data_IF_543809548533
#
_entry.id   IF_543809548533
#
_cell.length_a   1.000
_cell.length_b   1.000
_cell.length_c   1.000
_cell.angle_alpha   90.00
_cell.angle_beta   90.00
_cell.angle_gamma   90.00
#
_symmetry.space_group_name_H-M   'P 1'
#
loop_
_entity.id
_entity.type
_entity.pdbx_description
1 polymer ?
#
# COMPACT_ATOMS: atom_id res chain seq x y z
N UNK A 1 -14.37 -18.80 -31.93
CA UNK A 1 -14.02 -17.36 -31.12
C UNK A 1 -12.89 -17.02 -30.26
N UNK A 2 -11.72 -17.81 -30.74
CA UNK A 2 -10.53 -17.11 -30.77
C UNK A 2 -10.15 -16.08 -31.76
N UNK A 3 -10.51 -16.49 -33.35
CA UNK A 3 -10.19 -15.96 -34.51
C UNK A 3 -10.83 -14.73 -34.68
N UNK A 4 -11.79 -14.59 -33.99
CA UNK A 4 -13.27 -13.62 -34.13
C UNK A 4 -12.43 -12.34 -33.18
N UNK A 5 -11.86 -12.24 -32.10
CA UNK A 5 -11.24 -11.97 -31.37
C UNK A 5 -9.80 -11.15 -31.47
N UNK A 6 -9.16 -11.74 -32.27
CA UNK A 6 -7.46 -11.80 -33.31
C UNK A 6 -8.15 -10.46 -34.15
N UNK A 7 -8.89 -11.31 -34.93
CA UNK A 7 -9.58 -10.42 -35.62
C UNK A 7 -10.26 -8.63 -35.06
N UNK A 8 -10.72 -8.98 -34.19
CA UNK A 8 -11.41 -7.31 -33.81
C UNK A 8 -9.98 -6.74 -33.25
N UNK A 9 -8.80 -7.34 -32.53
CA UNK A 9 -7.41 -6.68 -32.50
C UNK A 9 -6.96 -6.17 -33.85
N UNK A 10 -6.94 -6.83 -34.54
CA UNK A 10 -6.40 -6.81 -36.36
C UNK A 10 -7.12 -5.25 -36.93
N UNK A 11 -8.20 -5.18 -36.39
CA UNK A 11 -8.87 -3.97 -37.15
C UNK A 11 -8.91 -2.59 -36.14
N UNK A 12 -9.06 -2.74 -34.73
CA UNK A 12 -8.70 -1.76 -33.87
C UNK A 12 -7.31 -1.28 -34.23
N UNK A 13 -6.26 -2.21 -34.23
CA UNK A 13 -4.76 -1.97 -34.51
C UNK A 13 -4.50 -1.20 -35.81
N UNK A 14 -5.68 -1.39 -37.03
CA UNK A 14 -5.43 -0.91 -38.56
C UNK A 14 -6.29 0.48 -37.72
N UNK A 15 -7.38 0.58 -37.20
CA UNK A 15 -8.16 1.70 -36.81
C UNK A 15 -7.06 2.85 -36.80
N UNK A 16 -6.33 2.46 -35.17
CA UNK A 16 -5.43 3.71 -34.60
C UNK A 16 -4.80 4.18 -36.00
N UNK A 17 -4.00 3.38 -36.46
CA UNK A 17 -2.67 3.60 -37.76
C UNK A 17 -3.09 4.04 -38.39
N UNK A 18 -4.80 3.81 -38.87
CA UNK A 18 -4.71 5.09 -40.42
C UNK A 18 -5.39 6.38 -40.20
N UNK A 19 -5.75 6.85 -39.37
CA UNK A 19 -5.74 8.27 -38.63
C UNK A 19 -4.53 9.03 -38.16
N UNK A 20 -3.48 8.38 -38.15
CA UNK A 20 -2.32 9.09 -37.95
C UNK A 20 -1.19 9.69 -39.31
N UNK A 21 -1.39 9.14 -40.39
CA UNK A 21 -0.67 9.54 -41.11
C UNK A 21 -1.19 10.04 -42.51
N UNK A 22 -1.54 11.37 -42.45
CA UNK A 22 -1.40 12.62 -43.43
C UNK A 22 -0.71 13.73 -43.06
N UNK A 23 0.52 14.04 -44.06
CA UNK A 23 1.18 14.85 -44.78
C UNK A 23 1.45 16.49 -43.32
N UNK A 24 2.79 16.11 -43.35
CA UNK A 24 3.01 17.63 -43.68
C UNK A 24 4.73 17.44 -43.43
N UNK A 25 5.60 17.58 -44.68
CA UNK A 25 7.05 17.62 -44.84
C UNK A 25 7.48 19.73 -44.33
N UNK A 26 8.07 20.04 -43.54
CA UNK A 26 8.56 20.93 -43.78
C UNK A 26 10.16 21.47 -42.56
N UNK A 27 11.34 21.86 -43.03
CA UNK A 27 12.20 21.59 -42.72
C UNK A 27 12.76 23.53 -41.59
N UNK A 28 13.77 23.10 -40.54
CA UNK A 28 13.95 24.29 -40.17
C UNK A 28 14.36 24.61 -38.96
N UNK A 29 15.62 24.47 -38.03
CA UNK A 29 16.24 24.78 -36.91
C UNK A 29 15.69 24.82 -35.59
N UNK A 30 17.41 24.62 -34.90
CA UNK A 30 17.41 24.09 -33.75
C UNK A 30 17.38 25.28 -32.34
N UNK A 31 16.45 25.26 -31.86
CA UNK A 31 17.19 25.12 -29.71
C UNK A 31 17.03 25.18 -28.48
N UNK A 32 18.03 24.61 -28.48
CA UNK A 32 17.85 23.92 -26.80
C UNK A 32 16.98 24.80 -25.98
N UNK A 33 16.03 23.91 -25.22
CA UNK A 33 16.11 24.44 -23.83
C UNK A 33 16.01 23.31 -23.08
N UNK A 34 16.35 22.99 -22.13
CA UNK A 34 16.96 22.34 -20.68
C UNK A 34 15.92 22.28 -19.72
N UNK A 35 15.12 20.87 -19.46
CA UNK A 35 14.47 21.08 -18.03
C UNK A 35 14.29 19.72 -17.32
N UNK A 36 14.20 18.98 -16.48
CA UNK A 36 14.07 18.48 -15.15
C UNK A 36 13.11 16.98 -15.68
N UNK A 37 13.71 15.95 -15.41
CA UNK A 37 13.70 15.01 -14.73
C UNK A 37 12.36 14.60 -14.11
N UNK A 38 10.78 14.14 -14.59
CA UNK A 38 9.71 13.96 -13.19
C UNK A 38 9.38 12.61 -13.76
N UNK A 39 9.90 11.99 -12.37
CA UNK A 39 9.77 10.73 -12.34
C UNK A 39 8.29 9.93 -11.41
N UNK A 40 7.01 9.48 -12.10
CA UNK A 40 6.63 8.47 -11.61
C UNK A 40 5.88 8.52 -10.46
N UNK A 41 4.34 9.21 -10.61
CA UNK A 41 2.99 9.64 -9.85
C UNK A 41 2.14 8.62 -9.20
N UNK A 42 2.76 7.16 -9.60
CA UNK A 42 2.32 6.15 -9.01
C UNK A 42 3.03 5.26 -8.31
N UNK A 43 4.15 5.40 -8.24
CA UNK A 43 5.15 4.58 -6.79
C UNK A 43 4.71 5.99 -5.45
N UNK A 44 4.34 6.94 -5.93
CA UNK A 44 4.22 7.76 -5.10
C UNK A 44 2.93 7.62 -4.12
N UNK A 45 1.94 6.98 -4.69
CA UNK A 45 0.62 6.83 -4.19
C UNK A 45 0.80 5.70 -3.14
N UNK A 46 1.61 4.60 -3.70
CA UNK A 46 1.88 2.91 -2.75
C UNK A 46 2.70 3.38 -1.53
N UNK A 47 3.78 4.63 -1.93
CA UNK A 47 4.46 4.86 -1.11
C UNK A 47 3.71 5.85 0.01
N UNK A 48 2.81 6.75 -0.16
CA UNK A 48 1.69 7.52 0.31
C UNK A 48 1.36 6.70 1.93
N UNK A 49 0.43 5.15 1.01
CA UNK A 49 -0.37 4.31 1.88
C UNK A 49 0.41 3.44 3.28
N UNK A 50 1.94 3.43 2.52
CA UNK A 50 2.96 2.63 3.17
C UNK A 50 3.67 3.63 4.42
N UNK A 51 3.81 4.83 4.05
CA UNK A 51 4.15 5.92 4.80
C UNK A 51 3.27 6.29 5.61
N UNK A 52 1.41 6.26 5.59
CA UNK A 52 0.45 6.25 6.44
C UNK A 52 0.42 5.34 7.32
N UNK A 53 0.76 4.13 7.10
CA UNK A 53 0.70 3.32 7.86
C UNK A 53 1.63 2.93 8.52
N UNK A 54 3.25 3.19 8.18
CA UNK A 54 4.01 3.80 9.23
C UNK A 54 3.72 4.74 10.32
N UNK A 55 3.24 5.67 9.51
CA UNK A 55 2.93 7.23 10.76
C UNK A 55 1.91 6.73 11.92
N UNK A 56 1.24 5.62 11.68
CA UNK A 56 -0.26 5.15 12.58
C UNK A 56 0.72 4.12 13.13
N UNK A 57 1.76 3.32 12.75
CA UNK A 57 1.84 2.86 14.07
C UNK A 57 3.00 3.60 14.64
N UNK A 58 3.92 4.48 14.52
CA UNK A 58 5.21 5.32 15.21
C UNK A 58 3.99 5.82 16.06
N UNK A 59 2.72 6.89 15.62
CA UNK A 59 2.36 7.13 16.74
C UNK A 59 1.62 6.54 17.92
N UNK A 60 1.06 5.07 17.64
CA UNK A 60 0.65 4.12 18.51
C UNK A 60 1.94 3.60 19.52
N UNK A 61 3.26 3.37 18.70
CA UNK A 61 4.33 3.00 19.62
C UNK A 61 4.85 4.61 20.52
N UNK A 62 4.60 5.75 19.96
CA UNK A 62 4.61 7.02 20.42
C UNK A 62 3.61 6.98 21.97
N UNK A 63 2.50 6.73 21.87
CA UNK A 63 1.73 6.97 22.57
C UNK A 63 1.42 5.87 23.80
N UNK A 64 2.19 4.55 23.41
CA UNK A 64 2.78 3.86 24.09
C UNK A 64 3.71 4.07 24.84
N UNK A 65 5.20 4.32 24.74
CA UNK A 65 6.13 4.89 25.02
C UNK A 65 6.15 5.96 26.07
N UNK A 66 5.28 7.15 25.69
CA UNK A 66 4.58 8.04 26.83
C UNK A 66 4.01 8.03 27.89
N UNK A 67 2.94 6.95 27.93
CA UNK A 67 2.27 6.20 28.79
C UNK A 67 2.93 4.84 30.00
N UNK A 68 3.81 4.33 29.03
CA UNK A 68 4.98 3.51 29.79
C UNK A 68 5.80 4.36 30.81
N UNK A 69 6.15 5.80 30.02
CA UNK A 69 7.35 6.66 30.70
C UNK A 69 6.16 7.07 31.92
N UNK A 70 5.26 7.93 31.69
CA UNK A 70 3.95 8.39 32.83
C UNK A 70 4.30 7.06 34.00
N UNK A 71 4.00 6.54 33.43
CA UNK A 71 3.95 5.05 34.31
C UNK A 71 5.07 4.89 35.28
N UNK A 72 6.23 4.42 34.96
CA UNK A 72 7.43 5.15 35.43
C UNK A 72 7.82 6.11 36.22
N UNK A 73 7.59 7.23 35.78
CA UNK A 73 7.54 8.42 36.71
C UNK A 73 6.66 8.24 38.07
N UNK A 74 5.61 7.88 37.55
CA UNK A 74 4.26 7.51 39.06
C UNK A 74 5.23 6.53 39.56
N UNK A 75 5.97 5.18 39.88
CA UNK A 75 6.70 4.46 40.23
C UNK A 75 7.58 4.53 40.85
N UNK A 76 8.59 5.41 40.12
CA UNK A 76 9.66 6.32 40.89
C UNK A 76 9.05 7.19 41.85
N UNK A 77 7.92 8.07 41.79
CA UNK A 77 7.25 9.29 42.73
C UNK A 77 7.40 7.95 44.08
N UNK A 78 6.39 6.89 44.25
CA UNK A 78 6.04 6.21 44.67
C UNK A 78 7.42 5.34 45.59
N UNK A 79 8.58 5.01 44.73
CA UNK A 79 9.93 4.85 45.57
C UNK A 79 10.42 5.53 46.10
N UNK A 80 10.67 6.82 45.50
CA UNK A 80 11.14 8.26 46.36
C UNK A 80 10.33 8.31 47.47
N UNK A 81 8.89 8.28 47.78
CA UNK A 81 8.52 8.18 49.38
C UNK A 81 8.41 7.35 49.81
N UNK A 82 8.60 5.97 49.48
CA UNK A 82 8.99 4.63 50.04
C UNK A 82 10.57 4.70 50.95
N UNK A 83 11.29 5.44 50.17
CA UNK A 83 12.63 5.83 50.77
C UNK A 83 13.08 6.88 51.70
N UNK A 84 12.09 7.85 51.65
CA UNK A 84 12.08 8.60 52.88
C UNK A 84 11.21 8.29 53.81
N UNK A 85 10.39 7.41 53.75
CA UNK A 85 10.22 6.65 54.85
C UNK A 85 10.93 5.70 55.99
N UNK A 86 11.83 4.67 54.94
CA UNK A 86 12.52 4.29 55.44
C UNK A 86 13.82 4.74 56.00
N UNK A 87 14.09 6.47 55.65
CA UNK A 87 15.12 6.79 55.92
C UNK A 87 14.59 7.55 57.59
N UNK A 88 13.43 7.73 57.29
CA UNK A 88 12.60 8.55 58.86
C UNK A 88 12.49 7.06 59.73
N UNK A 89 12.60 6.29 59.44
CA UNK A 89 12.65 5.04 60.43
C UNK A 89 14.07 4.30 60.94
N UNK A 90 15.03 4.56 60.07
CA UNK A 90 16.07 4.08 60.06
C UNK A 90 16.68 5.52 61.30
N UNK A 91 16.31 6.48 60.67
CA UNK A 91 16.48 7.47 62.05
C UNK A 91 16.05 7.59 63.66
N UNK A 92 15.04 7.04 63.09
CA UNK A 92 13.79 6.11 64.31
C UNK A 92 14.75 5.07 65.50
N UNK A 93 15.28 4.39 64.70
CA UNK A 93 15.59 3.24 64.88
C UNK A 93 17.41 3.59 65.56
N UNK A 94 17.95 4.61 64.97
CA UNK A 94 19.03 4.84 65.96
C UNK A 94 18.80 5.07 66.80
N UNK A 95 18.04 6.49 66.55
CA UNK A 95 17.53 7.42 68.18
C UNK A 95 16.95 6.25 69.10
N UNK A 96 16.37 5.31 69.00
CA UNK A 96 16.33 3.92 70.25
C UNK A 96 17.09 3.25 70.11
N UNK A 97 18.09 3.15 69.82
CA UNK A 97 19.60 2.27 69.59
C UNK A 97 20.37 2.97 70.56
N UNK A 98 20.42 4.38 70.71
CA UNK A 98 21.09 5.62 71.51
C UNK A 98 20.37 5.42 72.86
N UNK A 99 18.72 5.56 73.23
CA UNK A 99 18.47 5.34 73.98
C UNK A 99 18.39 4.26 74.64
N UNK A 100 18.07 3.15 74.05
CA UNK A 100 18.16 1.63 75.01
C UNK A 100 20.01 1.79 74.85
N UNK A 101 21.21 2.06 74.53
CA UNK A 101 22.37 2.01 74.84
C UNK A 101 22.43 3.19 76.29
N UNK A 102 22.19 4.17 76.43
CA UNK A 102 21.87 5.41 77.47
C UNK A 102 21.07 4.21 78.53
N UNK A 103 20.06 3.68 78.08
CA UNK A 103 19.28 2.95 79.71
C UNK A 103 20.14 1.70 79.85
N UNK A 104 20.75 0.93 79.17
CA UNK A 104 21.60 0.19 79.58
C UNK A 104 23.04 0.54 80.47
N UNK A 105 23.26 2.11 80.45
CA UNK A 105 24.26 2.58 81.09
C UNK A 105 23.59 2.83 82.53
N UNK A 106 22.55 3.12 82.43
CA UNK A 106 21.70 3.53 83.78
C UNK A 106 20.89 2.76 84.62
N UNK A 107 21.63 1.85 84.83
CA UNK A 107 21.04 0.72 86.12
C UNK A 107 21.54 1.35 86.99
N UNK A 108 20.83 1.99 88.27
CA UNK A 108 19.78 1.66 89.58
C UNK A 108 19.22 3.24 89.63
N UNK A 109 18.48 2.32 90.46
CA UNK A 109 17.35 3.12 90.78
C UNK A 109 15.77 4.00 90.33
N UNK A 110 15.01 3.53 89.66
CA UNK A 110 13.84 3.57 91.12
C UNK A 110 12.78 2.27 90.37
N UNK A 111 12.65 1.96 90.62
CA UNK A 111 11.76 0.72 90.67
C UNK A 111 9.48 0.16 90.49
N UNK A 112 9.89 1.35 90.96
CA UNK A 112 8.20 1.24 91.31
C UNK A 112 7.17 1.98 90.58
N UNK A 113 7.49 3.51 90.06
CA UNK A 113 7.37 4.37 88.64
C UNK A 113 7.65 4.31 87.22
N UNK A 114 8.43 3.24 87.42
CA UNK A 114 8.56 2.84 85.56
C UNK A 114 7.83 1.83 85.23
N UNK A 115 7.40 0.90 86.19
CA UNK A 115 5.99 -0.43 86.10
C UNK A 115 4.91 0.39 85.51
N UNK A 116 3.94 1.35 85.70
CA UNK A 116 2.74 2.32 85.48
C UNK A 116 3.33 2.70 84.04
N UNK A 117 4.15 3.25 83.23
CA UNK A 117 4.67 3.65 82.18
C UNK A 117 4.75 2.61 81.48
N UNK A 118 5.23 1.27 81.79
CA UNK A 118 5.68 0.31 80.79
C UNK A 118 4.55 -0.56 80.27
N UNK A 119 3.16 -0.72 81.37
CA UNK A 119 2.08 -0.79 81.03
C UNK A 119 0.95 -0.15 80.04
N UNK A 120 1.10 1.47 80.52
CA UNK A 120 0.44 2.20 79.85
C UNK A 120 1.51 2.16 77.76
N UNK A 121 2.47 2.00 77.77
CA UNK A 121 3.11 1.75 76.76
C UNK A 121 2.70 0.35 75.92
N UNK A 122 2.45 -0.47 76.87
CA UNK A 122 2.20 -1.80 76.67
C UNK A 122 0.97 -1.98 76.25
N UNK A 123 -0.10 -1.23 76.32
CA UNK A 123 -1.03 -0.83 76.38
C UNK A 123 -1.52 -0.06 74.88
N UNK A 124 -0.87 1.08 74.60
CA UNK A 124 -1.10 1.26 73.70
C UNK A 124 -0.24 0.42 72.14
N UNK A 125 0.78 0.51 72.66
CA UNK A 125 1.62 -1.20 71.71
C UNK A 125 0.84 -1.92 70.83
N UNK A 126 -0.17 -2.80 72.01
CA UNK A 126 -1.52 -3.58 71.52
C UNK A 126 -2.30 -3.14 70.89
N UNK A 127 -2.92 -2.02 70.78
CA UNK A 127 -3.76 -1.18 70.10
C UNK A 127 -2.98 -0.72 68.80
N UNK A 128 -1.77 -0.28 68.86
CA UNK A 128 -1.30 -0.50 67.25
C UNK A 128 -1.05 -1.32 66.51
N UNK A 129 -0.97 -2.24 67.29
CA UNK A 129 -1.01 -3.90 66.79
C UNK A 129 -2.15 -4.42 66.24
N UNK A 130 -3.42 -4.26 66.87
CA UNK A 130 -4.38 -4.46 66.65
C UNK A 130 -5.16 -3.66 65.48
N UNK A 131 -4.58 -2.56 64.79
CA UNK A 131 -5.04 -1.57 63.97
C UNK A 131 -4.16 -2.10 62.43
N UNK A 132 -2.89 -2.47 63.39
CA UNK A 132 -1.69 -2.55 61.75
C UNK A 132 -2.32 -4.43 61.76
N UNK A 133 -2.86 -4.87 62.78
CA UNK A 133 -4.05 -6.34 61.67
C UNK A 133 -4.87 -6.48 60.91
N UNK A 134 -6.18 -5.17 61.26
CA UNK A 134 -7.14 -4.94 60.43
C UNK A 134 -6.52 -4.07 59.15
N UNK A 135 -5.57 -3.12 58.90
CA UNK A 135 -4.98 -3.18 57.92
C UNK A 135 -4.81 -3.72 56.98
N UNK A 136 -3.98 -5.34 57.66
CA UNK A 136 -3.19 -6.44 56.58
C UNK A 136 -4.46 -6.79 56.09
N UNK A 137 -5.82 -7.29 57.37
CA UNK A 137 -6.63 -7.55 56.62
C UNK A 137 -7.20 -7.42 55.58
N UNK A 138 -7.51 -6.09 55.49
CA UNK A 138 -7.76 -4.96 54.27
C UNK A 138 -6.86 -5.39 52.79
N UNK A 139 -5.69 -4.99 53.39
CA UNK A 139 -4.30 -5.39 52.35
C UNK A 139 -4.40 -6.59 51.75
N UNK A 140 -4.93 -7.57 52.41
CA UNK A 140 -4.85 -9.08 51.90
C UNK A 140 -5.91 -9.48 51.00
N UNK A 141 -7.21 -8.87 51.27
CA UNK A 141 -8.52 -9.11 50.38
C UNK A 141 -8.33 -7.81 49.22
N UNK A 142 -7.62 -6.97 48.68
CA UNK A 142 -7.51 -6.28 48.02
C UNK A 142 -6.68 -7.28 47.29
N UNK A 143 -5.68 -7.12 48.01
CA UNK A 143 -4.63 -8.71 47.01
C UNK A 143 -4.88 -9.44 46.15
N UNK A 144 -6.28 -10.35 46.70
CA UNK A 144 -6.77 -11.73 46.59
C UNK A 144 -7.35 -10.99 44.90
N UNK A 145 -8.41 -9.89 45.43
CA UNK A 145 -9.43 -9.45 44.07
C UNK A 145 -8.19 -9.10 43.20
N UNK A 146 -7.00 -8.35 43.03
CA UNK A 146 -6.00 -8.22 42.40
C UNK A 146 -5.31 -9.20 41.19
N UNK A 147 -5.61 -10.26 42.34
CA UNK A 147 -4.75 -11.45 42.10
C UNK A 147 -5.73 -12.70 40.78
N UNK A 148 -7.21 -12.40 41.39
CA UNK A 148 -8.15 -12.50 40.83
C UNK A 148 -7.92 -11.97 38.98
N UNK A 149 -8.17 -10.64 39.24
CA UNK A 149 -7.82 -9.85 38.03
C UNK A 149 -6.72 -10.25 36.70
N UNK A 150 -5.46 -10.76 37.71
CA UNK A 150 -4.19 -10.84 36.96
C UNK A 150 -4.49 -11.99 36.42
N UNK A 151 -5.41 -13.28 36.88
CA UNK A 151 -5.29 -14.44 36.27
C UNK A 151 -6.22 -14.30 35.32
N UNK A 152 -7.29 -13.87 35.07
CA UNK A 152 -7.85 -12.92 34.39
C UNK A 152 -7.73 -12.37 32.80
N UNK A 153 -6.36 -11.73 33.45
CA UNK A 153 -6.35 -11.10 32.29
C UNK A 153 -5.00 -12.10 31.42
N UNK A 154 -4.33 -13.11 32.61
CA UNK A 154 -3.45 -13.41 31.96
C UNK A 154 -4.04 -14.81 30.78
N UNK A 155 -5.18 -15.12 31.37
CA UNK A 155 -6.30 -16.36 30.24
C UNK A 155 -6.45 -15.56 28.87
N UNK A 156 -6.66 -14.12 29.00
CA UNK A 156 -6.91 -13.27 27.57
C UNK A 156 -5.73 -13.74 27.05
N UNK A 157 -4.66 -12.84 27.24
CA UNK A 157 -3.38 -12.64 26.77
C UNK A 157 -3.00 -13.96 25.90
N UNK A 158 -3.52 -15.49 27.06
CA UNK A 158 -2.78 -16.61 26.75
C UNK A 158 -3.72 -16.97 25.65
N UNK A 159 -5.05 -17.24 25.31
CA UNK A 159 -5.93 -16.85 24.14
C UNK A 159 -5.72 -16.38 22.74
N UNK A 160 -5.15 -15.04 23.32
CA UNK A 160 -4.82 -13.91 22.24
C UNK A 160 -3.29 -14.09 21.64
N UNK A 161 -2.19 -15.31 22.36
CA UNK A 161 -1.47 -15.42 21.98
C UNK A 161 -1.64 -16.86 20.96
N UNK A 162 -2.50 -17.87 21.24
CA UNK A 162 -2.82 -19.08 20.72
C UNK A 162 -3.77 -18.68 19.07
N UNK A 163 -4.19 -17.73 19.35
CA UNK A 163 -5.08 -16.80 17.82
C UNK A 163 -3.76 -16.09 16.94
N UNK A 164 -3.21 -15.99 17.70
CA UNK A 164 -1.91 -15.00 17.26
C UNK A 164 -1.04 -16.15 16.71
N UNK A 165 -0.63 -17.12 16.88
CA UNK A 165 -0.11 -18.45 16.15
C UNK A 165 -0.81 -19.06 15.53
N UNK A 166 -2.26 -19.11 15.20
CA UNK A 166 -2.90 -19.68 14.27
C UNK A 166 -2.97 -19.19 13.04
N UNK A 167 -2.94 -17.82 13.03
CA UNK A 167 -2.85 -16.87 12.19
C UNK A 167 -1.06 -16.50 11.53
N UNK A 168 -0.41 -16.86 12.36
CA UNK A 168 1.28 -17.26 11.64
C UNK A 168 1.30 -17.93 10.80
N UNK A 169 0.86 -19.21 11.12
CA UNK A 169 0.65 -20.88 10.76
C UNK A 169 0.04 -20.40 9.38
N UNK A 170 -1.58 -19.87 9.22
CA UNK A 170 -2.14 -19.59 7.87
C UNK A 170 -1.35 -18.49 6.89
N UNK A 171 -1.00 -17.72 7.45
CA UNK A 171 -0.33 -16.69 7.00
C UNK A 171 1.44 -17.24 5.81
N UNK A 172 2.45 -18.43 6.35
CA UNK A 172 3.10 -18.85 6.29
C UNK A 172 2.62 -20.17 5.02
N UNK A 173 1.27 -20.49 5.58
CA UNK A 173 1.19 -21.34 4.29
C UNK A 173 0.37 -20.48 2.98
N UNK A 174 -0.52 -19.69 3.44
CA UNK A 174 -0.52 -18.90 1.97
C UNK A 174 0.72 -18.33 1.06
N UNK A 175 1.95 -17.92 2.24
CA UNK A 175 2.97 -17.12 1.51
C UNK A 175 3.92 -18.69 0.43
N UNK A 176 3.45 -19.79 1.18
CA UNK A 176 3.96 -21.13 0.23
C UNK A 176 3.59 -21.14 -1.12
N UNK A 177 1.85 -21.31 -0.51
CA UNK A 177 0.93 -21.31 -1.91
C UNK A 177 1.52 -20.14 -2.76
N UNK A 178 1.23 -19.13 -2.70
CA UNK A 178 1.86 -18.07 -3.42
C UNK A 178 2.78 -18.54 -4.80
N UNK A 179 3.90 -18.42 -3.56
CA UNK A 179 5.47 -19.00 -3.94
C UNK A 179 5.29 -20.06 -5.28
N UNK A 180 4.75 -21.08 -4.85
CA UNK A 180 4.07 -22.24 -5.51
C UNK A 180 4.16 -22.14 -6.57
N UNK A 181 2.84 -20.95 -7.40
CA UNK A 181 2.00 -20.60 -7.98
C UNK A 181 2.88 -19.37 -8.69
N UNK A 182 3.82 -18.43 -8.32
CA UNK A 182 4.61 -17.76 -8.87
C UNK A 182 5.75 -18.54 -10.01
N UNK A 183 6.46 -19.75 -9.21
CA UNK A 183 7.05 -20.81 -10.06
C UNK A 183 6.09 -20.99 -10.92
N UNK A 184 5.02 -21.92 -11.05
CA UNK A 184 4.65 -22.36 -12.33
C UNK A 184 4.33 -21.56 -13.27
N UNK A 185 3.96 -20.59 -12.88
CA UNK A 185 3.61 -18.91 -13.77
C UNK A 185 5.13 -18.66 -14.55
N UNK A 186 5.84 -19.10 -14.04
CA UNK A 186 7.37 -18.46 -14.64
C UNK A 186 7.51 -19.64 -15.64
N UNK A 187 7.41 -20.82 -15.21
CA UNK A 187 7.60 -21.99 -16.20
C UNK A 187 6.86 -22.13 -17.50
N UNK A 188 5.74 -21.47 -16.96
CA UNK A 188 4.75 -21.25 -18.38
C UNK A 188 4.57 -20.25 -19.20
N UNK A 189 5.52 -19.10 -18.50
CA UNK A 189 5.69 -18.07 -19.62
C UNK A 189 7.08 -18.56 -20.39
N UNK A 190 7.94 -19.03 -19.24
CA UNK A 190 9.32 -19.47 -19.85
C UNK A 190 8.97 -20.57 -21.69
N UNK A 191 7.74 -21.72 -21.21
CA UNK A 191 7.77 -22.64 -22.66
C UNK A 191 6.62 -21.97 -23.06
N UNK A 192 5.79 -20.65 -23.07
CA UNK A 192 5.41 -20.07 -24.12
C UNK A 192 6.07 -19.43 -25.14
N UNK A 193 7.07 -18.76 -24.36
CA UNK A 193 8.41 -18.17 -25.34
C UNK A 193 8.77 -18.96 -26.38
N UNK A 194 8.95 -20.14 -25.59
CA UNK A 194 9.72 -21.19 -26.76
C UNK A 194 8.93 -21.69 -27.62
N UNK A 195 7.92 -21.56 -27.45
CA UNK A 195 6.49 -22.26 -28.47
C UNK A 195 6.32 -21.23 -29.54
N UNK A 196 6.36 -19.46 -29.28
CA UNK A 196 6.69 -18.36 -30.20
C UNK A 196 7.72 -18.67 -30.59
N UNK A 197 8.46 -18.64 -30.35
CA UNK A 197 9.89 -18.53 -31.12
C UNK A 197 9.93 -19.57 -32.06
N UNK A 198 9.71 -21.34 -31.96
CA UNK A 198 9.35 -22.27 -32.89
C UNK A 198 8.35 -22.00 -33.76
N UNK A 199 7.25 -21.06 -33.45
CA UNK A 199 5.79 -20.70 -34.30
C UNK A 199 6.79 -19.92 -35.20
N UNK A 200 7.45 -18.79 -34.76
CA UNK A 200 7.83 -17.68 -35.93
C UNK A 200 9.19 -18.89 -36.81
N UNK A 201 9.50 -19.19 -36.37
CA UNK A 201 10.50 -19.82 -37.27
C UNK A 201 9.74 -20.74 -38.30
N UNK A 202 9.25 -21.69 -38.14
CA UNK A 202 8.03 -22.06 -38.48
C UNK A 202 7.46 -21.19 -39.89
N UNK A 203 7.15 -20.42 -39.32
CA UNK A 203 6.39 -19.10 -40.28
C UNK A 203 7.26 -18.93 -40.97
N UNK A 204 8.60 -18.73 -40.37
CA UNK A 204 9.57 -18.09 -41.80
C UNK A 204 9.87 -19.37 -42.50
N UNK A 205 10.29 -20.36 -42.38
CA UNK A 205 10.31 -21.60 -43.27
C UNK A 205 9.00 -21.50 -44.38
N UNK A 206 7.86 -21.63 -44.07
CA UNK A 206 6.47 -21.89 -44.68
C UNK A 206 7.14 -20.21 -46.00
N UNK A 207 7.07 -19.19 -45.38
CA UNK A 207 7.05 -17.82 -46.08
C UNK A 207 7.98 -17.87 -46.74
N UNK A 208 9.51 -18.64 -46.46
CA UNK A 208 10.82 -19.31 -47.59
C UNK A 208 9.98 -19.91 -48.73
N UNK A 209 9.20 -20.82 -48.23
CA UNK A 209 8.99 -22.12 -49.12
C UNK A 209 7.10 -21.44 -49.79
N UNK A 210 6.86 -20.69 -49.40
CA UNK A 210 5.41 -19.67 -50.29
C UNK A 210 5.53 -18.66 -51.27
N UNK A 211 6.59 -18.02 -51.40
CA UNK A 211 6.97 -16.72 -51.90
C UNK A 211 7.20 -17.39 -52.99
N UNK A 212 7.35 -18.51 -53.97
CA UNK A 212 7.51 -19.14 -55.17
C UNK A 212 6.01 -20.16 -55.89
N UNK A 213 4.88 -20.29 -55.00
CA UNK A 213 3.71 -20.58 -55.11
C UNK A 213 2.55 -20.65 -55.06
N UNK A 214 2.09 -19.22 -55.50
CA UNK A 214 0.38 -18.99 -55.12
C UNK A 214 -0.19 -19.00 -56.56
N UNK A 215 -0.54 -20.30 -57.03
CA UNK A 215 -1.25 -20.18 -58.38
C UNK A 215 -2.05 -18.97 -58.78
N UNK A 216 -2.71 -18.17 -60.30
CA UNK A 216 -3.40 -17.40 -60.34
C UNK A 216 -4.65 -17.64 -59.77
N UNK A 217 -5.21 -18.54 -59.79
CA UNK A 217 -6.55 -18.96 -59.57
C UNK A 217 -7.01 -18.12 -58.35
N UNK A 218 -5.83 -17.92 -57.34
CA UNK A 218 -6.60 -17.93 -55.98
C UNK A 218 -6.27 -16.51 -55.64
N UNK A 219 -5.47 -15.63 -56.14
CA UNK A 219 -5.71 -14.38 -56.17
C UNK A 219 -7.11 -13.58 -57.10
N UNK A 220 -7.49 -14.59 -57.97
CA UNK A 220 -8.64 -14.00 -58.23
C UNK A 220 -9.69 -14.35 -57.26
N UNK A 221 -9.66 -15.60 -56.60
CA UNK A 221 -10.93 -16.14 -55.68
C UNK A 221 -10.71 -15.03 -54.47
N UNK A 222 -9.73 -14.43 -54.15
CA UNK A 222 -9.48 -13.43 -53.15
C UNK A 222 -10.65 -12.21 -53.53
N UNK A 223 -10.38 -12.21 -54.54
CA UNK A 223 -11.21 -10.74 -54.93
C UNK A 223 -12.59 -10.85 -55.28
N UNK A 224 -13.13 -12.49 -55.39
CA UNK A 224 -14.45 -12.30 -55.55
C UNK A 224 -15.01 -12.68 -53.76
N UNK A 225 -14.11 -13.24 -52.79
CA UNK A 225 -14.77 -13.04 -51.19
C UNK A 225 -14.60 -11.83 -51.18
N UNK A 226 -13.74 -10.86 -51.51
CA UNK A 226 -13.61 -9.36 -50.96
C UNK A 226 -15.15 -8.48 -51.13
N UNK A 227 -15.35 -8.83 -52.70
CA UNK A 227 -16.77 -8.38 -53.11
C UNK A 227 -17.62 -8.90 -52.16
N UNK A 228 -18.46 -10.43 -52.24
CA UNK A 228 -18.94 -10.17 -51.19
C UNK A 228 -19.26 -10.46 -50.20
N UNK A 229 -18.52 -10.27 -49.55
CA UNK A 229 -18.21 -9.87 -47.86
C UNK A 229 -18.72 -8.03 -47.89
N UNK A 230 -18.26 -6.80 -48.76
CA UNK A 230 -18.51 -5.75 -48.87
C UNK A 230 -19.80 -5.89 -49.60
N UNK A 231 -20.30 -6.39 -50.00
CA UNK A 231 -21.72 -6.63 -50.31
C UNK A 231 -22.97 -6.86 -49.25
N UNK A 232 -22.92 -7.84 -48.76
CA UNK A 232 -23.25 -8.26 -47.36
C UNK A 232 -23.55 -7.31 -46.16
N UNK A 233 -21.98 -6.72 -46.29
CA UNK A 233 -22.02 -5.64 -45.01
C UNK A 233 -22.85 -4.53 -45.29
N UNK A 234 -22.67 -4.44 -46.67
CA UNK A 234 -23.55 -2.69 -46.87
C UNK A 234 -25.36 -3.03 -46.91
N UNK A 235 -25.35 -4.50 -47.34
CA UNK A 235 -27.09 -4.38 -47.69
C UNK A 235 -27.95 -4.82 -46.21
N UNK A 236 -27.05 -5.31 -45.19
CA UNK A 236 -27.28 -5.98 -43.93
C UNK A 236 -26.62 -5.40 -42.40
N UNK A 237 -25.72 -5.35 -42.58
CA UNK A 237 -25.21 -4.37 -41.23
C UNK A 237 -24.23 -3.32 -41.08
N UNK A 238 -24.42 -2.61 -42.29
CA UNK A 238 -24.77 -0.79 -42.02
C UNK A 238 -25.61 -0.80 -41.73
N UNK A 239 -26.75 -0.55 -42.32
CA UNK A 239 -27.94 0.02 -41.63
C UNK A 239 -28.46 -0.06 -40.52
N UNK A 240 -27.74 -1.99 -39.89
CA UNK A 240 -28.72 -2.08 -38.33
C UNK A 240 -27.95 -1.75 -37.69
N UNK A 241 -26.58 -0.83 -37.74
CA UNK A 241 -25.85 -0.18 -37.29
C UNK A 241 -26.33 0.96 -37.02
N UNK A 242 -26.40 1.50 -38.35
CA UNK A 242 -27.20 3.14 -37.75
C UNK A 242 -28.06 3.23 -37.43
N UNK A 243 -29.10 2.65 -37.37
CA UNK A 243 -30.51 2.33 -36.57
C UNK A 243 -30.16 2.37 -34.98
N UNK A 244 -28.97 1.84 -34.65
CA UNK A 244 -28.49 1.96 -33.38
C UNK A 244 -27.79 2.88 -33.00
N UNK A 245 -26.99 3.40 -33.62
CA UNK A 245 -26.41 5.05 -33.56
C UNK A 245 -27.53 5.87 -33.19
N UNK A 246 -28.27 6.20 -33.99
CA UNK A 246 -29.19 6.85 -34.07
C UNK A 246 -30.38 6.90 -32.91
N UNK A 247 -30.40 5.77 -32.08
CA UNK A 247 -31.52 5.16 -31.13
C UNK A 247 -30.41 5.73 -30.08
N UNK A 248 -29.13 5.20 -30.03
CA UNK A 248 -28.05 5.40 -28.81
C UNK A 248 -28.23 7.27 -28.68
N UNK A 249 -28.07 8.16 -29.88
CA UNK A 249 -28.00 9.57 -29.61
C UNK A 249 -29.63 10.08 -29.26
N UNK A 250 -30.58 9.65 -29.30
CA UNK A 250 -31.85 9.93 -28.68
C UNK A 250 -32.04 9.81 -27.28
N UNK A 251 -31.40 8.41 -27.47
CA UNK A 251 -31.38 8.58 -25.80
C UNK A 251 -30.26 9.15 -24.59
N UNK A 252 -28.71 9.41 -25.49
CA UNK A 252 -28.31 10.23 -24.83
C UNK A 252 -29.21 12.08 -24.71
N UNK A 253 -29.85 12.34 -25.45
CA UNK A 253 -30.38 13.67 -25.54
C UNK A 253 -31.50 13.52 -24.22
N UNK A 254 -32.43 12.56 -24.36
CA UNK A 254 -33.09 12.45 -23.71
C UNK A 254 -32.71 12.12 -21.78
N UNK A 255 -31.03 11.71 -21.58
CA UNK A 255 -30.75 12.13 -20.55
C UNK A 255 -30.17 13.24 -19.73
N UNK A 256 -29.77 13.93 -21.20
CA UNK A 256 -29.37 15.55 -20.98
C UNK A 256 -30.76 16.61 -20.14
N UNK A 257 -31.65 16.08 -20.79
CA UNK A 257 -33.56 17.06 -20.08
C UNK A 257 -33.78 16.54 -19.11
N UNK A 258 -33.72 15.09 -18.63
CA UNK A 258 -33.64 14.59 -17.36
C UNK A 258 -32.65 15.09 -16.43
N UNK A 259 -31.64 15.48 -16.60
CA UNK A 259 -29.99 15.64 -15.84
C UNK A 259 -30.50 17.67 -15.28
N UNK A 260 -30.80 18.16 -16.54
CA UNK A 260 -31.18 19.71 -16.78
C UNK A 260 -31.62 20.35 -15.47
N UNK A 261 -32.76 19.53 -14.68
CA UNK A 261 -33.41 20.28 -13.63
C UNK A 261 -32.57 19.76 -12.37
N UNK A 262 -31.54 18.56 -12.28
CA UNK A 262 -30.85 18.16 -10.54
C UNK A 262 -29.68 19.05 -11.06
N UNK A 263 -28.94 19.30 -11.92
CA UNK A 263 -27.86 19.79 -12.80
C UNK A 263 -27.70 21.68 -12.05
N UNK A 264 -29.43 22.06 -12.32
CA UNK A 264 -29.92 23.00 -11.62
C UNK A 264 -29.83 23.47 -10.30
N UNK A 265 -30.26 22.62 -9.50
CA UNK A 265 -30.26 22.13 -8.14
C UNK A 265 -29.00 22.21 -7.35
N UNK A 266 -28.67 21.70 -8.03
CA UNK A 266 -26.92 21.72 -7.44
C UNK A 266 -25.83 22.67 -7.45
N UNK A 267 -26.47 23.95 -8.57
CA UNK A 267 -25.53 25.19 -9.41
C UNK A 267 -26.40 25.55 -8.08
N UNK A 268 -27.78 26.26 -8.00
CA UNK A 268 -28.05 26.70 -7.19
C UNK A 268 -28.09 27.11 -5.46
N UNK A 269 -28.15 25.64 -5.12
CA UNK A 269 -28.56 24.95 -3.47
C UNK A 269 -27.39 25.00 -3.13
N UNK A 270 -26.28 23.70 -4.02
CA UNK A 270 -25.34 22.97 -2.94
C UNK A 270 -23.86 23.55 -2.94
N UNK A 271 -23.48 24.24 -4.21
CA UNK A 271 -22.27 24.78 -4.52
C UNK A 271 -22.49 25.91 -3.13
N UNK A 272 -22.88 26.80 -2.93
CA UNK A 272 -23.33 28.08 -2.39
C UNK A 272 -23.30 27.63 -0.88
N UNK A 273 -23.62 26.58 -0.27
CA UNK A 273 -23.40 25.65 0.87
C UNK A 273 -22.20 25.22 1.81
N UNK A 274 -21.86 24.58 0.19
CA UNK A 274 -20.32 24.07 0.59
C UNK A 274 -19.70 24.90 0.62
N UNK A 275 -19.48 26.01 -0.40
CA UNK A 275 -18.48 27.00 -0.12
C UNK A 275 -18.51 27.97 0.82
N UNK A 276 -19.86 27.67 1.83
CA UNK A 276 -19.62 28.97 2.60
C UNK A 276 -19.27 27.77 3.97
N UNK A 277 -19.66 26.31 4.76
CA UNK A 277 -19.02 25.39 5.15
C UNK A 277 -17.35 25.28 4.80
N UNK A 278 -16.66 25.59 3.93
CA UNK A 278 -15.73 25.27 3.42
C UNK A 278 -14.60 26.33 3.92
N UNK A 279 -15.57 27.79 3.91
CA UNK A 279 -14.60 29.00 4.54
C UNK A 279 -14.33 28.96 5.94
N UNK A 280 -15.41 28.40 6.74
CA UNK A 280 -15.67 28.28 8.37
C UNK A 280 -14.50 26.95 8.70
N UNK A 281 -13.91 25.80 7.89
CA UNK A 281 -13.18 25.11 8.01
C UNK A 281 -11.99 26.10 7.97
N UNK A 282 -11.77 26.16 7.01
CA UNK A 282 -10.20 27.00 6.75
C UNK A 282 -10.13 28.63 7.64
N UNK A 283 -10.73 28.64 8.47
CA UNK A 283 -10.67 29.78 9.26
C UNK A 283 -10.50 29.35 10.50
N UNK A 284 -11.38 27.91 10.99
CA UNK A 284 -10.60 26.79 12.06
C UNK A 284 -9.52 26.22 12.10
N UNK A 285 -9.42 25.68 11.18
CA UNK A 285 -7.93 24.71 11.23
C UNK A 285 -6.58 25.61 10.79
N UNK A 286 -6.76 26.66 10.46
CA UNK A 286 -5.57 27.78 9.90
C UNK A 286 -4.91 27.66 10.50
N UNK A 287 -4.93 28.13 12.02
CA UNK A 287 -4.23 28.43 13.00
C UNK A 287 -3.48 27.24 13.85
N UNK A 288 -4.22 26.00 14.02
CA UNK A 288 -3.88 24.94 14.17
C UNK A 288 -2.54 24.19 13.58
N UNK A 289 -3.46 24.38 12.29
CA UNK A 289 -2.04 24.18 11.00
C UNK A 289 -0.70 24.78 11.23
N UNK A 290 -1.00 26.17 11.58
CA UNK A 290 0.17 27.15 11.89
C UNK A 290 1.08 26.34 13.00
N UNK A 291 0.55 26.46 14.00
CA UNK A 291 0.91 25.92 15.32
C UNK A 291 1.82 24.39 15.25
N UNK A 292 0.80 23.34 14.74
CA UNK A 292 1.13 22.42 14.59
C UNK A 292 2.86 22.65 13.59
N UNK A 293 2.85 23.47 12.69
CA UNK A 293 4.06 23.48 12.13
C UNK A 293 4.68 23.91 12.79
N UNK A 294 5.15 25.02 13.49
CA UNK A 294 6.04 25.62 14.04
C UNK A 294 6.39 24.59 15.00
N UNK A 295 5.84 23.95 16.02
CA UNK A 295 6.43 22.83 16.52
C UNK A 295 6.67 21.37 16.04
N UNK A 296 6.46 21.41 15.07
CA UNK A 296 6.93 20.55 14.37
C UNK A 296 8.81 20.63 13.95
N UNK A 297 8.34 21.56 13.74
CA UNK A 297 9.98 22.72 12.90
C UNK A 297 10.91 22.86 14.71
N UNK A 298 10.15 23.34 15.55
CA UNK A 298 11.22 23.52 16.89
C UNK A 298 11.44 22.57 17.53
N UNK A 299 10.70 20.85 17.38
CA UNK A 299 10.92 19.98 17.89
C UNK A 299 12.01 19.25 16.48
N UNK A 300 12.37 19.39 15.69
CA UNK A 300 12.70 18.48 15.13
C UNK A 300 14.77 19.20 15.00
N UNK A 301 14.27 20.91 15.16
CA UNK A 301 15.77 21.53 15.51
C UNK A 301 16.37 21.09 16.75
N UNK A 302 15.81 20.79 17.86
CA UNK A 302 15.97 19.94 19.18
C UNK A 302 16.44 18.85 18.79
N UNK A 303 15.65 17.99 18.63
CA UNK A 303 15.70 16.64 18.06
C UNK A 303 17.32 16.53 17.24
N UNK A 304 17.48 16.95 16.25
CA UNK A 304 18.34 17.27 15.43
C UNK A 304 19.81 17.49 16.12
N UNK A 305 19.32 18.68 17.49
CA UNK A 305 20.69 19.05 18.08
C UNK A 305 21.52 18.18 19.07
N UNK A 306 20.18 17.69 20.15
CA UNK A 306 20.46 16.46 20.53
C UNK A 306 20.92 14.52 20.05
N UNK A 307 21.04 14.44 18.81
CA UNK A 307 21.11 13.77 18.06
C UNK A 307 22.34 13.62 17.60
N UNK A 308 22.63 14.62 17.09
CA UNK A 308 23.81 14.90 16.27
C UNK A 308 25.79 14.69 17.48
N UNK A 309 25.42 14.59 18.46
CA UNK A 309 26.55 14.19 18.95
C UNK A 309 26.67 13.09 18.92
N UNK A 310 25.68 12.03 19.17
CA UNK A 310 25.59 11.09 19.37
C UNK A 310 26.35 10.30 18.21
N UNK A 311 25.56 10.79 16.49
CA UNK A 311 25.47 10.45 15.74
C UNK A 311 27.11 10.81 15.41
N UNK A 312 27.94 11.83 15.72
CA UNK A 312 29.39 11.83 15.33
C UNK A 312 30.12 10.95 16.19
N UNK A 313 29.12 10.65 17.43
CA UNK A 313 30.15 9.68 18.53
C UNK A 313 29.99 7.96 17.63
N UNK A 314 29.13 7.69 17.33
CA UNK A 314 28.87 6.41 16.65
C UNK A 314 29.85 6.55 15.85
N UNK A 315 29.85 7.05 14.42
CA UNK A 315 30.76 7.39 13.27
C UNK A 315 32.17 7.15 13.95
N UNK A 316 32.67 7.97 14.50
CA UNK A 316 34.02 7.56 14.89
C UNK A 316 34.13 6.43 16.02
N UNK A 317 33.18 5.84 16.56
CA UNK A 317 33.80 4.05 17.28
C UNK A 317 33.24 3.30 16.31
N UNK A 318 32.57 3.68 14.94
CA UNK A 318 32.09 2.51 13.98
C UNK A 318 33.43 2.65 12.70
N UNK A 319 33.86 3.70 12.49
CA UNK A 319 35.03 4.14 11.78
C UNK A 319 36.04 2.82 11.42
N UNK A 320 36.69 3.29 12.50
CA UNK A 320 38.08 2.27 12.32
C UNK A 320 37.31 0.81 12.15
N UNK A 321 36.21 0.29 12.51
CA UNK A 321 35.99 -1.39 12.03
C UNK A 321 35.12 -0.81 10.71
N UNK A 322 35.15 -0.04 10.18
CA UNK A 322 34.36 0.15 8.67
C UNK A 322 35.98 0.14 7.86
N UNK A 323 36.89 1.01 8.22
CA UNK A 323 38.26 0.86 7.70
C UNK A 323 38.72 -0.34 7.84
N UNK A 324 38.64 -1.10 8.87
CA UNK A 324 39.09 -2.48 8.64
C UNK A 324 38.34 -3.54 7.90
N UNK A 325 37.59 -3.55 7.97
CA UNK A 325 35.89 -4.56 6.93
C UNK A 325 36.83 -3.86 5.79
N UNK A 326 36.82 -2.76 5.19
CA UNK A 326 36.81 -2.36 3.91
C UNK A 326 38.36 -2.77 3.05
N UNK A 327 39.57 -2.53 4.22
CA UNK A 327 40.40 -2.89 3.78
C UNK A 327 40.44 -4.82 3.41
N UNK A 328 39.62 -5.55 4.80
CA UNK A 328 39.88 -7.09 3.88
C UNK A 328 38.81 -7.17 2.77
N UNK A 329 37.92 -6.49 2.31
CA UNK A 329 36.58 -6.31 1.33
C UNK A 329 36.88 -6.14 -0.12
N UNK A 330 37.88 -5.05 0.24
CA UNK A 330 38.20 -4.53 -0.87
C UNK A 330 39.03 -5.37 -2.06
N UNK A 331 39.64 -6.29 -1.73
CA UNK A 331 40.61 -7.06 -3.12
C UNK A 331 39.51 -8.17 -3.53
N UNK A 332 38.35 -8.52 -2.94
CA UNK A 332 37.66 -9.36 -3.16
C UNK A 332 36.59 -8.46 -4.29
N UNK A 333 36.01 -7.70 -3.87
CA UNK A 333 35.06 -6.37 -4.21
C UNK A 333 35.94 -6.31 -6.01
N UNK A 334 37.04 -6.12 -5.70
CA UNK A 334 38.33 -5.37 -6.98
C UNK A 334 38.59 -6.74 -7.97
N UNK A 335 38.33 -8.15 -7.32
CA UNK A 335 38.29 -9.19 -8.27
C UNK A 335 37.11 -9.77 -8.48
N UNK A 336 35.77 -9.15 -8.02
CA UNK A 336 34.98 -9.63 -8.59
C UNK A 336 34.64 -8.75 -9.49
N UNK A 337 34.91 -7.61 -9.61
CA UNK A 337 35.24 -6.27 -10.72
C UNK A 337 35.24 -6.48 -11.75
N UNK A 338 36.94 -6.79 -11.47
CA UNK A 338 37.49 -7.10 -12.72
C UNK A 338 37.03 -8.14 -13.30
N UNK A 339 36.83 -9.63 -12.77
CA UNK A 339 36.36 -10.73 -13.24
C UNK A 339 35.16 -10.47 -14.23
N UNK A 340 34.15 -9.55 -13.46
CA UNK A 340 32.97 -9.10 -14.16
C UNK A 340 33.05 -7.93 -15.06
N UNK A 341 33.79 -7.29 -15.20
CA UNK A 341 33.91 -6.43 -16.44
C UNK A 341 33.78 -6.49 -17.64
N UNK A 342 34.30 -7.50 -18.33
CA UNK A 342 34.81 -8.15 -19.65
C UNK A 342 33.56 -8.25 -20.32
N UNK A 343 32.56 -8.71 -19.28
CA UNK A 343 31.49 -9.84 -19.68
C UNK A 343 30.35 -8.54 -19.37
N UNK A 344 30.49 -7.85 -18.43
CA UNK A 344 29.44 -6.22 -18.73
C UNK A 344 29.70 -5.60 -19.74
N UNK A 345 30.80 -5.50 -19.83
CA UNK A 345 31.27 -4.38 -21.29
C UNK A 345 30.54 -5.20 -22.63
N UNK A 346 31.07 -6.62 -22.72
CA UNK A 346 30.50 -7.55 -24.05
C UNK A 346 29.11 -7.05 -24.30
N UNK A 347 28.26 -7.60 -22.91
CA UNK A 347 26.71 -7.36 -22.96
C UNK A 347 26.23 -5.89 -23.29
N UNK A 348 26.60 -4.81 -22.90
CA UNK A 348 26.91 -3.38 -23.14
C UNK A 348 27.17 -3.17 -24.40
N UNK A 349 28.15 -3.83 -25.23
CA UNK A 349 28.39 -3.86 -26.88
C UNK A 349 27.52 -4.33 -27.39
N UNK A 350 27.16 -5.29 -27.22
CA UNK A 350 25.52 -6.15 -27.98
C UNK A 350 24.26 -5.22 -27.88
N UNK A 351 24.21 -4.98 -26.77
CA UNK A 351 22.50 -4.13 -26.28
C UNK A 351 22.91 -2.79 -27.31
N UNK A 352 24.27 -2.34 -27.45
CA UNK A 352 24.08 -0.47 -27.92
C UNK A 352 23.21 -0.14 -28.98
N UNK A 353 22.91 -1.44 -30.11
CA UNK A 353 22.28 -1.39 -31.26
C UNK A 353 20.95 -1.23 -30.94
N UNK A 354 20.49 -2.11 -30.09
CA UNK A 354 19.29 -2.15 -29.29
C UNK A 354 18.64 -1.05 -28.70
N UNK A 355 19.32 -0.90 -27.75
CA UNK A 355 19.31 0.88 -26.94
C UNK A 355 19.14 1.66 -28.10
N UNK A 356 19.86 2.01 -28.82
CA UNK A 356 20.18 2.92 -29.81
C UNK A 356 18.47 2.91 -30.70
N UNK A 357 18.09 2.19 -30.99
CA UNK A 357 16.57 1.82 -31.94
C UNK A 357 15.47 1.98 -30.89
N UNK A 358 15.99 1.62 -29.31
CA UNK A 358 14.50 1.68 -28.37
C UNK A 358 14.64 2.85 -28.34
N UNK A 359 15.80 3.63 -27.57
CA UNK A 359 15.73 5.28 -27.08
C UNK A 359 14.98 5.93 -28.19
N UNK A 360 15.40 5.79 -30.20
CA UNK A 360 14.85 6.48 -30.96
C UNK A 360 13.34 6.44 -31.23
N UNK A 361 13.22 4.85 -30.96
CA UNK A 361 11.30 4.81 -31.33
C UNK A 361 10.89 5.54 -30.10
N UNK A 362 11.56 5.15 -28.72
CA UNK A 362 10.41 6.04 -27.74
C UNK A 362 10.82 7.00 -27.84
N UNK A 363 11.78 7.93 -28.41
CA UNK A 363 11.78 9.56 -28.51
C UNK A 363 10.55 9.97 -29.59
N UNK A 364 10.32 9.19 -31.10
CA UNK A 364 9.68 9.53 -31.91
C UNK A 364 8.35 9.51 -31.17
N UNK A 365 7.57 8.16 -30.29
CA UNK A 365 6.56 8.18 -29.49
C UNK A 365 6.55 9.26 -28.92
N UNK A 366 6.96 9.46 -27.91
CA UNK A 366 7.08 10.45 -26.80
C UNK A 366 6.83 11.72 -27.66
N UNK A 367 7.49 12.24 -28.31
CA UNK A 367 7.25 13.41 -29.46
C UNK A 367 5.41 13.15 -29.98
N UNK A 368 5.31 12.33 -30.71
CA UNK A 368 3.91 12.10 -31.27
C UNK A 368 2.99 11.88 -30.30
N UNK A 369 2.84 11.77 -29.06
CA UNK A 369 2.23 11.30 -27.94
C UNK A 369 2.06 13.37 -27.11
N UNK A 370 2.87 13.63 -27.26
CA UNK A 370 2.97 15.53 -26.76
C UNK A 370 2.07 15.90 -27.88
N UNK A 371 2.74 16.08 -29.20
CA UNK A 371 1.77 16.78 -30.15
C UNK A 371 0.52 16.48 -29.94
N UNK A 372 0.12 14.76 -29.86
CA UNK A 372 -1.56 14.62 -30.00
C UNK A 372 -2.32 15.48 -28.24
N UNK A 373 -1.70 14.88 -27.11
CA UNK A 373 -1.71 15.48 -25.46
C UNK A 373 -1.83 17.28 -26.46
N UNK A 374 -1.08 17.64 -26.14
CA UNK A 374 -1.51 19.26 -27.19
C UNK A 374 -2.59 19.66 -27.65
N UNK A 375 -3.02 18.78 -28.77
CA UNK A 375 -3.86 18.47 -29.43
C UNK A 375 -5.64 18.44 -28.70
N UNK A 376 -5.90 17.47 -27.83
CA UNK A 376 -6.85 16.97 -27.17
C UNK A 376 -6.76 18.11 -25.91
N UNK A 377 -5.60 18.42 -25.26
CA UNK A 377 -5.58 19.26 -24.91
C UNK A 377 -6.49 20.73 -25.02
N UNK A 378 -6.32 21.36 -26.91
CA UNK A 378 -7.21 22.10 -26.77
C UNK A 378 -8.80 21.71 -27.16
N UNK A 379 -9.16 20.85 -27.57
CA UNK A 379 -10.17 19.82 -27.65
C UNK A 379 -10.91 20.10 -25.88
N UNK A 380 -10.43 19.52 -25.12
CA UNK A 380 -10.81 19.56 -24.10
C UNK A 380 -11.18 20.96 -23.53
N UNK A 381 -9.99 21.90 -23.38
CA UNK A 381 -10.25 23.07 -22.94
C UNK A 381 -11.51 24.14 -23.68
N UNK A 382 -11.53 23.58 -25.09
CA UNK A 382 -12.43 24.21 -25.41
C UNK A 382 -13.93 23.85 -25.13
N UNK A 383 -13.92 22.55 -24.86
CA UNK A 383 -15.38 21.86 -24.41
C UNK A 383 -15.33 22.67 -23.34
N UNK A 384 -14.61 22.03 -22.08
CA UNK A 384 -14.92 23.10 -21.08
C UNK A 384 -15.10 24.46 -20.52
N UNK A 385 -14.88 25.02 -21.29
CA UNK A 385 -15.34 26.44 -21.58
C UNK A 385 -16.70 26.72 -22.29
N UNK A 386 -16.94 25.87 -23.10
CA UNK A 386 -18.38 26.14 -24.01
C UNK A 386 -19.52 25.71 -22.98
N UNK A 387 -19.20 25.06 -21.92
CA UNK A 387 -20.06 24.46 -21.01
C UNK A 387 -19.97 25.33 -19.91
N UNK A 388 -21.51 26.26 -19.25
CA UNK A 388 -20.75 26.99 -18.31
C UNK A 388 -20.82 26.07 -16.33
N UNK A 389 -21.03 24.68 -16.70
CA UNK A 389 -21.08 24.34 -15.53
C UNK A 389 -19.57 24.01 -15.32
N UNK A 390 -18.86 23.16 -16.17
CA UNK A 390 -17.62 23.09 -16.39
C UNK A 390 -16.54 24.01 -16.41
N UNK A 391 -17.04 25.06 -17.00
CA UNK A 391 -16.30 26.16 -16.59
C UNK A 391 -15.38 26.57 -15.61
N UNK A 392 -15.52 26.89 -14.47
CA UNK A 392 -15.23 26.33 -13.01
C UNK A 392 -14.35 25.40 -12.46
N UNK A 393 -13.96 24.34 -13.25
CA UNK A 393 -13.24 23.29 -13.37
C UNK A 393 -12.13 23.06 -14.02
N UNK A 394 -12.52 24.39 -15.13
CA UNK A 394 -11.11 24.73 -16.13
C UNK A 394 -9.86 25.35 -16.20
N UNK A 395 -9.33 24.39 -14.52
CA UNK A 395 -8.35 24.84 -14.25
C UNK A 395 -7.16 24.02 -14.92
N UNK A 396 -6.15 25.28 -15.59
CA UNK A 396 -5.09 24.52 -16.11
C UNK A 396 -4.44 23.04 -15.67
N UNK A 397 -4.24 22.78 -14.49
CA UNK A 397 -3.92 21.57 -14.45
C UNK A 397 -5.09 20.05 -14.88
N UNK A 398 -6.63 20.61 -14.26
CA UNK A 398 -7.57 19.53 -15.00
C UNK A 398 -7.80 19.19 -16.35
N UNK A 399 -7.70 20.63 -17.26
CA UNK A 399 -7.66 20.56 -18.52
C UNK A 399 -5.93 19.49 -19.05
N UNK A 400 -4.58 19.99 -18.49
CA UNK A 400 -3.47 18.44 -18.65
C UNK A 400 -4.12 17.37 -18.22
N UNK A 401 -4.69 17.36 -17.27
CA UNK A 401 -4.74 15.98 -16.65
C UNK A 401 -5.98 15.16 -17.26
N UNK A 402 -6.52 15.78 -17.80
CA UNK A 402 -8.20 14.86 -19.03
C UNK A 402 -7.61 15.05 -20.29
N UNK A 403 -6.94 15.48 -20.55
CA UNK A 403 -5.59 15.44 -21.89
C UNK A 403 -4.77 14.38 -21.79
N UNK A 404 -3.95 14.22 -20.93
CA UNK A 404 -3.61 12.99 -20.67
C UNK A 404 -4.31 11.42 -20.15
N UNK A 405 -5.12 11.66 -19.14
CA UNK A 405 -6.31 10.61 -19.03
C UNK A 405 -6.92 10.47 -20.50
N UNK A 406 -7.14 10.99 -21.86
CA UNK A 406 -7.90 10.46 -22.93
C UNK A 406 -6.63 10.25 -23.51
N UNK A 407 -5.27 10.44 -23.50
CA UNK A 407 -4.36 9.80 -24.45
C UNK A 407 -3.72 8.21 -23.49
N UNK A 408 -4.01 8.16 -22.26
CA UNK A 408 -3.72 6.91 -21.39
C UNK A 408 -4.40 6.25 -21.61
N UNK A 409 -6.15 6.10 -22.24
CA UNK A 409 -6.84 5.50 -22.22
C UNK A 409 -6.71 4.06 -23.53
N UNK A 410 -6.58 4.70 -24.65
CA UNK A 410 -6.21 4.00 -25.41
C UNK A 410 -5.21 3.24 -25.03
N UNK A 411 -3.74 3.41 -24.13
CA UNK A 411 -2.82 2.52 -24.10
C UNK A 411 -3.15 1.32 -22.88
N UNK A 412 -4.15 1.87 -21.90
CA UNK A 412 -5.03 0.53 -20.74
C UNK A 412 -5.72 -0.39 -21.17
N UNK A 413 -6.30 0.14 -22.63
CA UNK A 413 -7.38 -0.33 -23.12
C UNK A 413 -6.48 -1.81 -23.92
N UNK A 414 -5.69 -1.26 -24.52
CA UNK A 414 -4.76 -1.74 -25.81
C UNK A 414 -3.74 -3.57 -24.72
N UNK A 415 -3.63 -2.47 -23.01
CA UNK A 415 -3.04 -3.41 -21.97
C UNK A 415 -4.28 -4.59 -21.58
N UNK A 416 -5.31 -3.81 -21.70
CA UNK A 416 -6.67 -4.62 -20.97
C UNK A 416 -7.15 -5.78 -22.17
N UNK A 417 -7.21 -5.47 -23.20
CA UNK A 417 -7.17 -6.09 -24.38
C UNK A 417 -6.25 -7.25 -24.71
N UNK A 418 -4.97 -7.07 -24.53
CA UNK A 418 -3.55 -7.53 -24.16
C UNK A 418 -4.14 -8.60 -23.04
N UNK A 419 -3.80 -8.36 -21.86
CA UNK A 419 -4.33 -9.01 -20.57
C UNK A 419 -5.24 -10.16 -20.90
N UNK A 420 -6.80 -9.81 -21.55
CA UNK A 420 -7.89 -10.78 -21.43
C UNK A 420 -7.37 -11.75 -22.47
N UNK A 421 -6.75 -11.22 -23.85
CA UNK A 421 -6.51 -12.44 -24.85
C UNK A 421 -5.17 -13.21 -24.31
N UNK A 422 -3.82 -12.84 -23.99
CA UNK A 422 -3.12 -13.46 -23.41
C UNK A 422 -3.19 -14.07 -21.81
N UNK A 423 -4.10 -13.76 -21.02
CA UNK A 423 -4.52 -13.82 -19.45
C UNK A 423 -5.90 -14.23 -19.95
N UNK A 424 -5.96 -16.15 -20.05
CA UNK A 424 -6.98 -17.21 -20.61
C UNK A 424 -7.62 -16.83 -18.57
N UNK A 425 -8.79 -16.98 -18.52
CA UNK A 425 -9.42 -16.68 -16.97
C UNK A 425 -9.61 -18.19 -16.89
N UNK A 426 -9.19 -18.35 -15.91
CA UNK A 426 -9.47 -20.28 -15.58
C UNK A 426 -10.70 -20.51 -15.52
N UNK A 427 -11.24 -21.98 -16.45
CA UNK A 427 -12.23 -22.20 -16.14
C UNK A 427 -12.71 -22.82 -14.50
N UNK A 428 -14.18 -22.18 -14.59
CA UNK A 428 -14.24 -22.87 -13.20
C UNK A 428 -14.62 -24.05 -13.48
N UNK A 429 -14.22 -25.21 -12.98
CA UNK A 429 -15.38 -26.60 -13.43
C UNK A 429 -16.14 -26.93 -12.59
N UNK A 430 -17.27 -27.90 -13.45
CA UNK A 430 -18.48 -27.65 -13.04
C UNK A 430 -18.34 -28.59 -11.55
N UNK A 431 -19.07 -28.26 -11.06
CA UNK A 431 -19.51 -28.93 -9.92
C UNK A 431 -20.36 -30.39 -10.29
N UNK A 432 -19.26 -31.02 -9.77
CA UNK A 432 -19.98 -32.62 -10.09
C UNK A 432 -20.75 -32.76 -8.61
N UNK A 433 -22.35 -32.69 -9.09
CA UNK A 433 -23.08 -33.13 -8.05
C UNK A 433 -22.74 -35.14 -8.10
N UNK A 434 -22.36 -35.00 -6.61
CA UNK A 434 -22.21 -36.03 -6.03
C UNK A 434 -23.47 -36.41 -5.47
N UNK A 435 -24.28 -37.53 -6.30
CA UNK A 435 -25.80 -38.38 -6.16
C UNK A 435 -25.26 -38.83 -4.90
N UNK A 436 -25.65 -39.14 -3.80
CA UNK A 436 -25.65 -39.82 -2.86
C UNK A 436 -26.36 -41.23 -3.00
N UNK A 437 -26.10 -42.27 -2.66
CA UNK A 437 -26.48 -43.85 -2.68
C UNK A 437 -27.60 -43.99 -2.32
N UNK A 438 -28.96 -43.59 -2.78
CA UNK A 438 -30.20 -44.11 -1.71
C UNK A 438 -30.11 -45.93 -2.35
N UNK A 439 -29.96 -45.78 -0.37
CA UNK A 439 -30.01 -47.07 0.04
C UNK A 439 -31.75 -47.95 -0.25
N UNK A 440 -31.13 -49.04 -1.52
CA UNK A 440 -32.16 -49.73 -1.20
C UNK A 440 -32.36 -50.73 -0.20
N UNK A 441 -33.54 -50.11 0.40
CA UNK A 441 -34.44 -50.96 0.90
C UNK A 441 -35.68 -51.81 0.37
N UNK A 442 -35.16 -53.11 0.38
CA UNK A 442 -35.96 -54.07 0.01
C UNK A 442 -37.42 -54.28 0.84
N UNK A 443 -38.66 -53.63 0.80
CA UNK A 443 -39.55 -53.92 1.08
C UNK A 443 -39.86 -55.72 0.65
N UNK A 444 -39.37 -56.13 1.74
CA UNK A 444 -40.43 -57.38 2.19
C UNK A 444 -41.76 -57.52 1.96
N UNK A 445 -42.23 -58.28 0.92
CA UNK A 445 -43.88 -58.41 0.72
C UNK A 445 -43.60 -59.64 1.81
N UNK A 446 -45.01 -59.83 2.67
CA UNK A 446 -45.69 -61.33 3.16
C UNK A 446 -46.86 -60.58 3.35
N UNK A 447 -48.02 -62.03 3.07
CA UNK A 447 -49.11 -61.25 3.06
C UNK A 447 -50.00 -61.50 4.16
N UNK A 448 -51.37 -61.38 4.32
CA UNK A 448 -52.28 -61.67 5.11
C UNK A 448 -53.49 -60.67 5.39
N UNK A 449 -54.74 -60.48 4.26
CA UNK A 449 -56.04 -60.45 4.67
C UNK A 449 -56.45 -59.83 3.54
#
# INVERSE_FOLDING_TARGET
MAISKLATLLIFLALVFTHGCADVSVDGEVENIVEVVRSDDSDLSILKIELQELKSKIQTLESNLDEKNQELMRKDEVLAQKEKIISAKLDSISLLESEIASLQKKEKLDAEEQVGKAYARAHELERQVDDLKRQSEILNGEKESLEILANEAEKKTNEASLKLENFQKIHEEQKTRIRVTEQALEVSKEEMMKAKFEAASKIKELTEVHGAWLPPWLATHYGHFQFFITTRWNEHAKPAIDVVIEKALDKAAQAEKWAEPHVKTVKAKYIPAVKERWLVVKKNVKPHVETLTTKTVEFYKTSKSVITPYAVKSKEAIGPYYLEVKKFSKPYVDQVATVTKPHVEKVRVVLKPYTKKLVHASGKFLESAAVYHQKVQGTVKETLHKHELIRPLATRELEWFAASAILALPIILLFNICSAIFWKKPKKPARNANVHHARRKGKRGHPDK
#
